data_IF_027314123150
#
_entry.id   IF_027314123150
#
_cell.length_a   1.000
_cell.length_b   1.000
_cell.length_c   1.000
_cell.angle_alpha   90.00
_cell.angle_beta   90.00
_cell.angle_gamma   90.00
#
_symmetry.space_group_name_H-M   'P 1'
#
loop_
_entity.id
_entity.type
_entity.pdbx_description
1 polymer ?
#
# COMPACT_ATOMS: atom_id res chain seq x y z
N UNK A 1 -10.04 2.40 21.40
CA UNK A 1 -11.35 2.92 20.59
C UNK A 1 -10.38 2.46 19.18
N UNK A 2 -11.21 1.59 18.58
CA UNK A 2 -10.68 1.09 17.19
C UNK A 2 -11.01 2.01 16.14
N UNK A 3 -10.04 1.72 15.09
CA UNK A 3 -10.11 2.82 14.07
C UNK A 3 -10.85 1.64 12.68
N UNK A 4 -12.05 2.25 12.59
CA UNK A 4 -12.97 1.20 11.63
C UNK A 4 -12.61 2.04 10.16
N UNK A 5 -11.47 1.82 9.34
CA UNK A 5 -11.15 1.88 8.21
C UNK A 5 -12.12 0.55 7.42
N UNK A 6 -12.99 1.50 6.85
CA UNK A 6 -14.08 0.65 6.22
C UNK A 6 -13.56 -0.05 4.84
N UNK A 7 -13.92 -1.27 4.92
CA UNK A 7 -13.03 -2.46 4.23
C UNK A 7 -14.27 -2.49 2.61
N UNK A 8 -13.83 -2.07 1.33
CA UNK A 8 -14.44 -2.38 -0.14
C UNK A 8 -15.25 -3.89 0.02
N UNK A 9 -16.89 -3.47 0.42
CA UNK A 9 -17.23 -5.09 0.14
C UNK A 9 -16.88 -5.44 -1.47
N UNK A 10 -16.46 -6.23 -1.80
CA UNK A 10 -16.30 -6.86 -3.44
C UNK A 10 -18.16 -7.53 -3.42
N UNK A 11 -18.84 -6.46 -3.72
CA UNK A 11 -19.87 -7.06 -4.28
C UNK A 11 -21.11 -7.79 -3.55
N UNK A 12 -21.57 -6.24 -2.99
CA UNK A 12 -23.14 -6.53 -1.96
C UNK A 12 -24.13 -6.62 -3.68
N UNK A 13 -24.40 -7.87 -3.69
CA UNK A 13 -25.88 -8.04 -3.88
C UNK A 13 -26.76 -7.92 -2.20
N UNK A 14 -27.86 -7.21 -1.86
CA UNK A 14 -28.18 -7.67 -0.97
C UNK A 14 -28.80 -8.90 -0.83
N UNK A 15 -28.69 -9.42 0.48
CA UNK A 15 -29.08 -9.21 1.94
C UNK A 15 -28.35 -9.17 2.92
N UNK A 16 -28.64 -8.26 4.39
CA UNK A 16 -27.78 -8.31 5.94
C UNK A 16 -27.17 -9.22 5.95
N UNK A 17 -25.79 -9.45 6.00
CA UNK A 17 -25.50 -10.20 7.21
C UNK A 17 -23.77 -9.57 7.31
N UNK A 18 -23.65 -9.29 8.96
CA UNK A 18 -22.52 -9.17 9.41
C UNK A 18 -21.06 -8.69 9.20
N UNK A 19 -20.42 -7.66 9.67
CA UNK A 19 -19.20 -7.09 9.71
C UNK A 19 -18.25 -8.15 10.24
N UNK A 20 -17.79 -8.76 9.45
CA UNK A 20 -17.07 -10.50 9.04
C UNK A 20 -16.31 -10.05 7.94
N UNK A 21 -14.73 -10.25 8.53
CA UNK A 21 -13.62 -10.01 7.15
C UNK A 21 -14.01 -11.57 6.35
N UNK A 22 -14.58 -12.42 6.92
CA UNK A 22 -15.46 -13.63 5.90
C UNK A 22 -15.39 -13.00 4.60
N UNK A 23 -16.23 -12.05 4.43
CA UNK A 23 -16.87 -11.57 2.84
C UNK A 23 -15.75 -11.88 2.29
N UNK A 24 -14.65 -11.45 2.38
CA UNK A 24 -13.21 -11.67 0.89
C UNK A 24 -12.62 -12.74 0.67
N UNK A 25 -13.15 -13.71 1.70
CA UNK A 25 -12.95 -14.87 1.75
C UNK A 25 -13.82 -16.41 0.90
N UNK A 26 -15.00 -15.86 0.92
CA UNK A 26 -15.66 -16.77 0.03
C UNK A 26 -15.62 -17.57 -1.37
N UNK A 27 -14.44 -17.10 -2.42
CA UNK A 27 -14.20 -17.47 -3.12
C UNK A 27 -13.38 -17.15 -4.26
N UNK A 28 -11.72 -17.45 -4.32
CA UNK A 28 -10.85 -17.53 -4.88
C UNK A 28 -10.50 -15.86 -5.38
N UNK A 29 -11.42 -15.21 -4.58
CA UNK A 29 -11.04 -12.98 -4.96
C UNK A 29 -9.75 -13.19 -4.50
N UNK A 30 -8.63 -12.46 -5.36
CA UNK A 30 -7.48 -11.82 -5.03
C UNK A 30 -7.88 -10.55 -5.16
N UNK A 31 -7.10 -9.62 -4.21
CA UNK A 31 -6.97 -8.34 -3.97
C UNK A 31 -5.43 -7.43 -3.98
N UNK A 32 -5.01 -6.62 -5.23
CA UNK A 32 -4.30 -5.87 -4.82
C UNK A 32 -4.81 -4.18 -4.69
N UNK A 33 -4.10 -3.88 -3.74
CA UNK A 33 -4.13 -2.41 -3.71
C UNK A 33 -3.12 -1.51 -3.86
N UNK A 34 -3.10 -0.54 -4.43
CA UNK A 34 -1.85 0.75 -3.99
C UNK A 34 -2.70 2.05 -3.81
N UNK A 35 -1.76 2.44 -2.71
CA UNK A 35 -2.57 3.67 -2.60
C UNK A 35 -1.42 5.06 -2.40
N UNK A 36 -1.63 5.90 -3.21
CA UNK A 36 -0.55 6.98 -3.73
C UNK A 36 -1.35 7.79 -2.49
N UNK A 37 -0.04 8.94 -2.19
CA UNK A 37 -0.39 10.53 -1.67
C UNK A 37 -0.09 11.70 -3.06
N UNK A 38 -1.27 12.59 -3.54
CA UNK A 38 -0.75 13.10 -4.49
C UNK A 38 -1.89 14.22 -3.87
N UNK A 39 -1.42 15.76 -4.77
CA UNK A 39 -2.06 16.96 -4.69
C UNK A 39 -2.87 17.43 -5.18
N UNK A 40 -4.41 17.15 -4.96
CA UNK A 40 -5.89 17.40 -5.24
C UNK A 40 -6.76 18.49 -4.65
N UNK A 41 -6.86 19.15 -5.23
CA UNK A 41 -7.74 20.75 -4.83
C UNK A 41 -6.95 21.36 -3.54
N UNK A 42 -5.86 21.96 -3.98
CA UNK A 42 -4.52 22.21 -2.76
C UNK A 42 -4.62 21.42 -2.15
N UNK A 43 -5.05 20.28 -1.56
CA UNK A 43 -4.37 19.76 -0.28
C UNK A 43 -3.87 18.37 -0.81
N UNK A 44 -3.11 18.04 -0.02
CA UNK A 44 -2.30 16.34 0.11
C UNK A 44 -3.39 15.33 0.38
N UNK A 45 -4.15 14.56 -0.46
CA UNK A 45 -5.05 13.56 -0.29
C UNK A 45 -4.47 11.63 -0.87
N UNK A 46 -4.59 10.90 -0.07
CA UNK A 46 -5.08 9.32 -0.55
C UNK A 46 -5.56 9.29 -2.11
N UNK A 47 -4.91 9.07 -2.48
CA UNK A 47 -5.88 7.55 -3.93
C UNK A 47 -5.54 6.40 -3.85
N UNK A 48 -6.65 5.83 -3.75
CA UNK A 48 -6.58 4.25 -3.35
C UNK A 48 -6.57 3.77 -4.88
N UNK A 49 -5.97 2.71 -5.32
CA UNK A 49 -6.25 2.20 -6.86
C UNK A 49 -6.46 0.68 -6.48
N UNK A 50 -7.36 0.00 -6.19
CA UNK A 50 -7.68 -1.19 -6.04
C UNK A 50 -8.04 -2.04 -7.02
N UNK A 51 -7.43 -3.39 -7.82
CA UNK A 51 -7.75 -4.38 -8.29
C UNK A 51 -8.18 -5.38 -7.67
N UNK A 52 -9.09 -5.94 -8.05
CA UNK A 52 -9.69 -7.21 -7.77
C UNK A 52 -9.75 -8.42 -8.74
N UNK A 53 -9.30 -9.83 -9.03
CA UNK A 53 -10.01 -11.08 -9.41
C UNK A 53 -10.54 -11.87 -8.96
N UNK A 54 -11.58 -12.10 -9.70
CA UNK A 54 -12.46 -13.14 -9.15
C UNK A 54 -12.71 -14.41 -10.62
N UNK A 55 -13.03 -15.52 -10.48
CA UNK A 55 -12.46 -16.55 -11.15
C UNK A 55 -13.32 -16.56 -12.70
N UNK A 56 -14.37 -14.99 -12.95
CA UNK A 56 -14.37 -15.09 -14.30
C UNK A 56 -14.11 -13.72 -14.74
N UNK A 57 -14.09 -12.72 -13.32
CA UNK A 57 -14.05 -11.09 -13.52
C UNK A 57 -12.52 -10.14 -13.11
N UNK A 58 -11.86 -9.40 -13.63
CA UNK A 58 -11.53 -8.57 -13.46
C UNK A 58 -12.15 -7.46 -12.93
N UNK A 59 -11.78 -6.60 -12.13
CA UNK A 59 -12.28 -4.92 -11.57
C UNK A 59 -11.08 -3.97 -11.06
N UNK A 60 -11.77 -2.72 -11.44
CA UNK A 60 -10.58 -1.33 -10.80
C UNK A 60 -11.72 -0.77 -10.34
N UNK A 61 -11.14 -0.43 -9.40
CA UNK A 61 -11.91 0.70 -8.65
C UNK A 61 -10.79 1.75 -7.89
N UNK A 62 -10.94 2.90 -7.91
CA UNK A 62 -10.27 4.24 -7.53
C UNK A 62 -11.11 4.73 -6.66
N UNK A 63 -10.53 4.96 -5.33
CA UNK A 63 -11.05 5.96 -3.99
C UNK A 63 -10.38 6.66 -3.97
N UNK A 64 -10.68 7.96 -3.44
CA UNK A 64 -10.42 9.07 -2.97
C UNK A 64 -10.23 9.90 -1.76
N UNK A 65 -9.75 9.65 -1.04
CA UNK A 65 -10.04 10.06 0.55
C UNK A 65 -10.89 11.87 0.27
N UNK A 66 -11.59 11.44 1.36
CA UNK A 66 -12.84 12.92 1.90
C UNK A 66 -12.17 13.82 2.63
N UNK A 67 -12.39 15.21 2.93
CA UNK A 67 -11.94 15.91 3.89
C UNK A 67 -11.93 15.75 5.45
N UNK A 68 -12.92 14.77 5.77
CA UNK A 68 -13.31 14.49 7.21
C UNK A 68 -12.86 13.29 7.56
N UNK A 69 -12.12 12.49 6.48
CA UNK A 69 -11.41 10.88 6.30
C UNK A 69 -12.89 10.27 6.56
N UNK A 70 -13.87 10.16 6.89
CA UNK A 70 -15.15 9.55 6.97
C UNK A 70 -15.81 9.45 5.40
N UNK A 71 -15.71 10.43 4.23
CA UNK A 71 -16.76 10.82 2.97
C UNK A 71 -15.90 10.28 1.90
N UNK A 72 -15.39 8.99 2.00
CA UNK A 72 -14.57 8.23 0.73
C UNK A 72 -15.78 8.42 -0.75
N UNK A 73 -15.33 9.63 -1.45
CA UNK A 73 -15.43 9.36 -3.40
C UNK A 73 -14.88 8.15 -3.68
N UNK A 74 -15.56 7.30 -4.48
CA UNK A 74 -15.51 5.68 -4.92
C UNK A 74 -15.36 5.59 -6.59
N UNK A 75 -15.01 5.93 -7.32
CA UNK A 75 -14.90 5.41 -8.64
C UNK A 75 -14.83 3.94 -8.90
N UNK A 76 -15.86 2.98 -9.70
CA UNK A 76 -15.81 1.61 -9.75
C UNK A 76 -15.92 1.01 -11.18
N UNK A 77 -15.14 0.29 -11.50
CA UNK A 77 -15.44 -0.40 -12.80
C UNK A 77 -14.61 -1.75 -12.91
N UNK A 78 -16.04 -2.38 -13.65
CA UNK A 78 -15.73 -3.93 -13.57
C UNK A 78 -15.87 -4.36 -14.69
N UNK A 79 -14.74 -4.85 -15.53
CA UNK A 79 -14.28 -5.91 -16.24
C UNK A 79 -15.05 -7.27 -16.44
N UNK A 80 -16.24 -7.14 -17.19
CA UNK A 80 -16.67 -8.33 -17.24
C UNK A 80 -16.18 -9.13 -19.21
N UNK A 81 -16.51 -10.28 -19.08
CA UNK A 81 -15.65 -9.91 -20.54
C UNK A 81 -16.92 -10.11 -21.86
N UNK A 82 -18.07 -10.00 -21.19
CA UNK A 82 -19.01 -9.52 -22.53
C UNK A 82 -19.46 -8.22 -22.40
N UNK A 83 -18.91 -7.37 -21.60
CA UNK A 83 -19.16 -5.53 -21.74
C UNK A 83 -17.76 -4.93 -22.27
N UNK A 84 -17.37 -5.18 -23.64
CA UNK A 84 -16.63 -4.52 -24.44
C UNK A 84 -16.46 -2.71 -23.72
N UNK A 85 -17.52 -2.25 -24.09
CA UNK A 85 -17.83 -0.71 -23.51
C UNK A 85 -17.82 -0.37 -22.31
N UNK A 86 -17.21 -1.42 -21.03
CA UNK A 86 -17.31 -1.04 -20.08
C UNK A 86 -15.57 -0.98 -19.75
N UNK A 87 -15.02 -1.05 -20.03
CA UNK A 87 -13.20 -1.39 -20.55
C UNK A 87 -12.51 0.11 -20.79
N UNK A 88 -12.74 0.54 -21.25
CA UNK A 88 -12.23 2.16 -21.53
C UNK A 88 -14.01 3.19 -21.52
N UNK A 89 -13.64 4.60 -20.40
CA UNK A 89 -14.10 5.22 -19.85
C UNK A 89 -13.71 6.11 -18.98
N UNK A 90 -14.71 7.23 -18.36
CA UNK A 90 -14.46 8.36 -17.67
C UNK A 90 -15.28 8.56 -16.32
N UNK A 91 -15.14 9.02 -15.31
CA UNK A 91 -16.23 9.13 -14.36
C UNK A 91 -15.82 10.72 -13.74
N UNK A 92 -16.37 11.50 -14.07
CA UNK A 92 -16.62 12.58 -12.91
C UNK A 92 -17.02 12.63 -11.30
N UNK A 93 -16.41 13.51 -10.51
CA UNK A 93 -17.25 13.62 -9.05
C UNK A 93 -16.57 14.49 -8.74
N UNK A 94 -16.77 15.32 -7.35
CA UNK A 94 -16.33 16.67 -7.09
C UNK A 94 -15.77 16.45 -5.67
N UNK A 95 -14.59 17.19 -5.31
CA UNK A 95 -14.53 16.65 -4.53
C UNK A 95 -13.68 17.81 -3.55
N UNK A 96 -14.08 18.59 -2.76
CA UNK A 96 -13.97 19.88 -2.30
C UNK A 96 -14.36 21.01 -2.86
N UNK A 97 -15.20 20.58 -3.98
CA UNK A 97 -15.59 21.75 -4.84
C UNK A 97 -14.94 21.83 -6.19
N UNK A 98 -14.12 21.03 -6.23
CA UNK A 98 -13.42 20.85 -7.79
C UNK A 98 -13.72 19.66 -8.02
N UNK A 99 -13.54 19.77 -9.37
CA UNK A 99 -14.27 18.69 -10.03
C UNK A 99 -12.52 17.43 -9.99
N UNK A 100 -12.86 16.26 -10.07
CA UNK A 100 -11.77 15.22 -10.13
C UNK A 100 -12.39 14.29 -11.50
N UNK A 101 -11.65 13.95 -12.49
CA UNK A 101 -11.86 13.16 -13.35
C UNK A 101 -11.13 12.23 -13.49
N UNK A 102 -11.65 11.18 -13.75
CA UNK A 102 -11.35 9.74 -13.40
C UNK A 102 -10.97 8.74 -15.12
N UNK A 103 -10.08 8.80 -15.67
CA UNK A 103 -10.07 7.97 -17.39
C UNK A 103 -9.54 6.81 -16.50
N UNK A 104 -10.11 6.03 -18.37
CA UNK A 104 -9.76 4.30 -18.19
C UNK A 104 -9.16 4.09 -19.41
N UNK A 105 -8.41 2.99 -19.92
CA UNK A 105 -8.29 2.36 -20.86
C UNK A 105 -8.18 0.85 -20.41
N UNK A 106 -8.82 -0.23 -20.25
CA UNK A 106 -8.66 -1.40 -19.88
C UNK A 106 -8.63 -2.42 -21.09
N UNK A 107 -8.99 -1.83 -22.60
CA UNK A 107 -9.72 -2.64 -23.36
C UNK A 107 -8.60 -3.78 -23.90
N UNK A 108 -7.13 -3.75 -23.82
CA UNK A 108 -6.29 -4.49 -24.14
C UNK A 108 -5.10 -4.51 -23.03
N UNK A 109 -5.81 -4.46 -21.64
CA UNK A 109 -5.32 -4.56 -21.16
C UNK A 109 -4.47 -6.83 -20.57
N UNK A 110 -3.40 -6.59 -20.03
CA UNK A 110 -2.65 -7.91 -19.92
C UNK A 110 -2.57 -8.74 -18.54
N UNK A 111 -3.21 -9.31 -17.99
CA UNK A 111 -3.28 -9.86 -16.98
C UNK A 111 -2.09 -10.89 -16.57
N UNK A 112 -1.78 -11.66 -17.65
CA UNK A 112 -0.63 -12.84 -17.28
C UNK A 112 -1.05 -13.84 -16.25
N UNK A 113 -2.27 -13.97 -15.70
CA UNK A 113 -2.91 -14.82 -14.47
C UNK A 113 -2.92 -13.94 -13.46
N UNK A 114 -2.17 -12.90 -13.03
CA UNK A 114 -2.08 -11.69 -12.32
C UNK A 114 -3.62 -10.69 -12.02
N UNK A 115 -3.53 -10.12 -10.76
CA UNK A 115 -4.43 -9.23 -10.61
C UNK A 115 -4.92 -7.85 -10.68
N UNK A 116 -3.21 -7.12 -11.23
CA UNK A 116 -2.94 -6.23 -11.24
C UNK A 116 -2.75 -6.44 -13.24
N UNK A 117 -2.87 -5.57 -14.02
CA UNK A 117 -2.67 -5.44 -15.29
C UNK A 117 -0.81 -5.09 -15.74
N UNK A 118 -0.50 -5.88 -16.30
CA UNK A 118 0.94 -5.91 -16.38
C UNK A 118 1.46 -4.51 -17.56
N UNK A 119 0.35 -4.36 -18.91
CA UNK A 119 0.67 -3.63 -20.06
C UNK A 119 -0.42 -3.69 -20.22
N UNK A 120 -0.30 -2.90 -22.11
CA UNK A 120 -1.71 -2.41 -22.66
C UNK A 120 -2.28 -1.34 -21.89
N UNK A 121 -2.47 -0.81 -20.34
CA UNK A 121 -3.98 0.06 -19.97
C UNK A 121 -2.94 1.22 -19.60
N UNK A 122 -4.02 2.14 -19.18
CA UNK A 122 -3.58 3.13 -18.25
C UNK A 122 -4.88 3.71 -17.41
N UNK A 123 -4.35 4.04 -16.17
CA UNK A 123 -5.76 4.90 -15.27
C UNK A 123 -4.65 5.76 -14.83
N UNK A 124 -6.03 6.98 -15.31
CA UNK A 124 -5.25 8.59 -15.27
C UNK A 124 -6.30 9.13 -14.19
N UNK A 125 -6.09 10.19 -13.17
CA UNK A 125 -6.85 10.82 -12.04
C UNK A 125 -5.77 12.53 -12.62
N UNK A 126 -7.66 13.43 -12.97
CA UNK A 126 -7.23 14.27 -13.13
C UNK A 126 -7.83 15.54 -12.35
N UNK A 127 -7.15 16.38 -11.95
CA UNK A 127 -7.61 17.69 -10.90
C UNK A 127 -6.93 18.82 -11.39
N UNK A 128 -7.81 19.74 -11.55
CA UNK A 128 -7.51 21.59 -11.62
C UNK A 128 -6.15 21.43 -13.29
N UNK A 129 -7.09 20.33 -14.07
CA UNK A 129 -6.42 20.55 -15.71
C UNK A 129 -4.98 19.98 -15.53
N UNK A 130 -4.53 19.02 -14.16
CA UNK A 130 -3.33 18.51 -14.17
C UNK A 130 -3.70 16.99 -14.54
N UNK A 131 -3.02 16.10 -14.52
CA UNK A 131 -2.99 14.77 -14.47
C UNK A 131 -2.14 14.53 -13.04
N UNK A 132 -2.65 14.02 -12.16
CA UNK A 132 -2.36 14.27 -10.63
C UNK A 132 -2.23 12.52 -10.53
N UNK A 133 -2.42 11.79 -10.93
CA UNK A 133 -1.79 10.33 -11.16
C UNK A 133 -1.66 9.48 -12.09
N UNK A 134 -1.04 9.03 -12.86
CA UNK A 134 -0.86 7.77 -14.18
C UNK A 134 -0.40 6.72 -14.19
N UNK A 135 -1.45 5.57 -14.17
CA UNK A 135 -0.98 4.41 -14.12
C UNK A 135 -0.89 3.65 -15.39
N UNK A 136 -0.11 2.89 -15.32
CA UNK A 136 0.11 1.74 -16.74
C UNK A 136 1.05 2.29 -17.80
N UNK A 137 1.00 1.84 -18.96
CA UNK A 137 1.85 2.26 -19.87
C UNK A 137 1.94 2.71 -21.30
N UNK A 138 0.27 2.86 -21.17
CA UNK A 138 -0.22 3.52 -22.60
C UNK A 138 -0.34 5.32 -22.03
N UNK A 139 0.82 6.06 -21.38
CA UNK A 139 1.04 7.42 -21.30
C UNK A 139 0.63 8.21 -22.46
N UNK A 140 1.32 8.39 -23.40
CA UNK A 140 0.75 9.04 -24.43
C UNK A 140 -0.58 8.85 -24.72
N UNK A 141 -1.50 7.60 -24.86
CA UNK A 141 -3.20 8.01 -25.20
C UNK A 141 -3.56 8.64 -23.85
N UNK A 142 -3.63 8.09 -22.56
CA UNK A 142 -3.71 8.91 -21.48
C UNK A 142 -3.67 10.54 -21.68
N UNK A 143 -2.72 10.84 -22.17
CA UNK A 143 -2.02 12.60 -21.78
C UNK A 143 -3.48 13.04 -23.27
N UNK A 144 -3.10 12.35 -24.50
CA UNK A 144 -4.11 12.48 -25.81
C UNK A 144 -5.38 12.38 -25.45
N UNK A 145 -5.74 12.01 -24.25
CA UNK A 145 -7.26 11.16 -24.23
C UNK A 145 -7.95 12.66 -23.52
N UNK A 146 -7.11 13.03 -22.33
CA UNK A 146 -7.38 13.68 -20.90
C UNK A 146 -7.34 15.10 -21.83
N UNK A 147 -6.32 15.56 -22.64
CA UNK A 147 -6.10 16.60 -22.71
C UNK A 147 -5.24 17.53 -21.79
N UNK A 148 -4.82 17.25 -20.91
CA UNK A 148 -4.46 17.52 -19.99
C UNK A 148 -2.86 17.28 -19.61
N UNK A 149 -1.52 18.17 -19.20
CA UNK A 149 -0.34 18.44 -19.35
C UNK A 149 -0.35 16.70 -17.48
N UNK A 150 0.99 16.58 -17.24
CA UNK A 150 1.33 16.29 -15.78
C UNK A 150 1.20 16.90 -14.75
N UNK A 151 1.07 17.05 -13.63
CA UNK A 151 1.20 17.55 -12.35
C UNK A 151 2.61 18.42 -12.41
N UNK A 152 2.62 19.43 -11.45
CA UNK A 152 4.07 19.78 -11.51
C UNK A 152 4.80 18.70 -9.94
N UNK A 153 4.15 18.12 -9.32
CA UNK A 153 4.30 17.42 -8.34
C UNK A 153 4.19 16.03 -8.48
N UNK A 154 4.92 15.09 -8.90
CA UNK A 154 4.25 13.61 -8.94
C UNK A 154 3.45 12.83 -7.60
N UNK A 155 3.05 12.11 -7.90
CA UNK A 155 2.19 11.08 -6.71
C UNK A 155 3.34 10.17 -6.31
N UNK A 156 3.20 10.30 -4.86
CA UNK A 156 3.95 9.12 -4.26
C UNK A 156 3.24 7.71 -3.67
N UNK A 157 4.08 6.92 -4.26
CA UNK A 157 3.37 5.46 -3.44
C UNK A 157 3.67 5.61 -2.01
N UNK A 158 2.82 5.41 -1.32
CA UNK A 158 2.48 4.99 0.37
C UNK A 158 2.60 3.86 0.74
N UNK A 159 1.65 2.57 0.05
CA UNK A 159 1.68 1.43 0.39
C UNK A 159 0.84 0.77 -0.58
N UNK A 160 1.45 -0.53 -0.69
CA UNK A 160 0.65 -1.61 -1.91
C UNK A 160 -0.03 -2.42 -0.38
N UNK A 161 -0.73 -3.32 -0.66
CA UNK A 161 -1.37 -4.38 -0.12
C UNK A 161 -2.12 -5.85 -1.03
N UNK A 162 -1.30 -6.83 -1.19
CA UNK A 162 -1.30 -8.05 -1.82
C UNK A 162 -2.05 -8.98 -1.01
N UNK A 163 -3.11 -9.70 -1.58
CA UNK A 163 -3.78 -11.06 -1.21
C UNK A 163 -2.95 -12.02 -2.20
N UNK A 164 -2.11 -12.88 -1.23
CA UNK A 164 -1.73 -13.94 -1.75
C UNK A 164 -1.93 -15.26 -1.47
N UNK A 165 -2.42 -16.59 -2.75
CA UNK A 165 -3.19 -17.63 -1.85
C UNK A 165 -1.35 -18.64 -2.06
N UNK A 166 -1.35 -19.82 -1.66
CA UNK A 166 -0.68 -21.04 -1.59
C UNK A 166 -0.81 -21.82 -0.62
N UNK A 167 -0.44 -23.31 -0.69
CA UNK A 167 -0.30 -24.20 -0.16
C UNK A 167 1.20 -23.91 1.25
N UNK A 168 2.16 -23.93 0.79
CA UNK A 168 3.63 -24.04 1.50
C UNK A 168 4.17 -23.06 1.12
N UNK A 169 4.39 -22.61 -0.09
CA UNK A 169 5.31 -21.45 -0.60
C UNK A 169 4.22 -20.44 -0.73
N UNK A 170 4.79 -19.05 -0.81
CA UNK A 170 4.36 -18.02 -1.35
C UNK A 170 5.12 -17.09 -2.05
N UNK A 171 4.66 -16.93 -2.89
CA UNK A 171 5.65 -15.53 -3.68
C UNK A 171 5.17 -14.50 -4.25
N UNK A 172 5.41 -13.01 -4.42
CA UNK A 172 5.11 -12.33 -4.64
C UNK A 172 6.80 -11.32 -4.99
N UNK A 173 6.91 -9.87 -6.23
CA UNK A 173 7.33 -9.20 -6.53
C UNK A 173 7.09 -8.55 -6.35
N UNK A 174 8.03 -7.10 -5.66
CA UNK A 174 7.48 -6.04 -5.35
C UNK A 174 9.17 -5.07 -5.65
N UNK A 175 9.08 -3.73 -5.68
CA UNK A 175 9.56 -2.46 -5.72
C UNK A 175 10.34 -1.95 -4.24
N UNK A 176 11.03 -1.95 -3.59
CA UNK A 176 11.39 -1.27 -2.62
C UNK A 176 11.87 0.31 -2.55
N UNK A 177 11.94 0.83 -3.27
CA UNK A 177 12.05 1.91 -3.88
C UNK A 177 11.46 2.26 -5.38
N UNK A 178 11.53 3.31 -5.78
CA UNK A 178 10.66 3.96 -7.07
C UNK A 178 11.69 3.60 -8.37
N UNK A 179 12.94 3.77 -7.77
CA UNK A 179 13.79 3.82 -9.30
C UNK A 179 14.69 1.99 -9.28
N UNK A 180 14.08 1.24 -8.55
CA UNK A 180 14.72 -0.05 -7.38
C UNK A 180 13.93 -1.07 -8.48
N UNK A 181 14.98 -2.01 -9.16
CA UNK A 181 14.90 -3.59 -9.88
C UNK A 181 13.58 -4.17 -8.54
N UNK A 182 12.31 -4.73 -9.69
CA UNK A 182 11.62 -5.87 -8.64
C UNK A 182 12.61 -6.79 -7.85
N UNK A 183 12.53 -7.11 -6.78
CA UNK A 183 12.88 -7.67 -6.47
C UNK A 183 11.38 -9.42 -5.75
N UNK A 184 12.25 -10.49 -6.06
CA UNK A 184 10.73 -11.63 -5.79
C UNK A 184 11.10 -11.82 -4.08
N UNK A 185 9.80 -11.72 -3.50
CA UNK A 185 9.80 -12.28 -2.39
C UNK A 185 9.15 -13.72 -2.40
N UNK A 186 9.64 -14.84 -1.54
CA UNK A 186 8.99 -16.03 -1.36
C UNK A 186 8.94 -16.39 0.28
N UNK A 187 8.26 -16.64 0.55
CA UNK A 187 7.78 -16.72 2.49
C UNK A 187 7.16 -18.21 2.25
N UNK A 188 7.72 -19.23 3.08
CA UNK A 188 7.52 -20.45 3.42
C UNK A 188 7.13 -21.21 5.05
N UNK A 189 6.42 -21.11 5.25
CA UNK A 189 6.33 -22.34 6.42
C UNK A 189 6.34 -23.42 6.48
N UNK A 190 7.71 -24.07 6.71
CA UNK A 190 7.91 -25.45 6.85
C UNK A 190 7.29 -26.15 7.99
N UNK A 191 6.53 -26.68 8.19
CA UNK A 191 5.54 -28.12 8.81
C UNK A 191 5.96 -28.95 8.38
N UNK A 192 7.44 -29.94 8.85
CA UNK A 192 7.46 -31.09 8.73
C UNK A 192 6.64 -32.21 9.55
N UNK A 193 5.47 -31.64 10.01
CA UNK A 193 4.58 -32.50 10.76
C UNK A 193 3.28 -32.41 10.03
N UNK A 194 3.48 -33.36 8.30
CA UNK A 194 2.48 -33.95 7.94
C UNK A 194 2.40 -35.24 8.46
N UNK A 195 1.89 -35.04 9.65
CA UNK A 195 0.69 -36.50 9.57
C UNK A 195 0.07 -36.44 11.33
N UNK A 196 -1.35 -36.48 11.30
CA UNK A 196 -2.42 -36.54 12.42
C UNK A 196 -1.81 -37.72 13.08
N UNK A 197 -0.84 -37.54 13.78
CA UNK A 197 -1.03 -39.08 14.86
C UNK A 197 -1.22 -38.52 16.16
N UNK A 198 -2.03 -38.73 17.26
CA UNK A 198 -2.60 -38.89 18.27
C UNK A 198 -1.54 -38.88 19.06
N UNK A 199 -2.10 -37.85 19.95
CA UNK A 199 -1.20 -37.71 21.57
C UNK A 199 -0.04 -38.35 21.30
N UNK A 200 1.38 -38.02 21.42
CA UNK A 200 2.60 -38.49 21.82
C UNK A 200 3.72 -38.82 20.42
N UNK A 201 4.30 -37.06 19.90
CA UNK A 201 4.88 -37.17 19.34
C UNK A 201 6.31 -36.30 19.90
N UNK A 202 7.26 -37.47 21.01
CA UNK A 202 8.42 -37.09 21.50
C UNK A 202 9.42 -36.39 20.58
N UNK A 203 9.20 -36.14 19.34
CA UNK A 203 9.61 -35.32 18.25
C UNK A 203 9.32 -34.52 17.23
N UNK A 204 8.02 -34.03 17.78
CA UNK A 204 7.20 -32.42 17.16
C UNK A 204 8.28 -31.73 16.42
N UNK A 205 8.66 -32.16 15.15
CA UNK A 205 9.67 -31.08 14.43
C UNK A 205 8.62 -29.62 14.37
N UNK A 206 9.01 -28.51 15.59
CA UNK A 206 8.53 -27.42 15.31
C UNK A 206 8.20 -26.64 14.14
N UNK A 207 7.36 -25.64 14.03
CA UNK A 207 7.11 -25.07 12.43
C UNK A 207 7.99 -24.07 12.45
N UNK A 208 9.25 -23.60 11.38
CA UNK A 208 10.13 -22.87 11.04
C UNK A 208 8.65 -21.47 9.80
N UNK A 209 9.46 -20.66 9.90
CA UNK A 209 9.41 -19.67 8.82
C UNK A 209 10.84 -19.36 8.09
N UNK A 210 10.49 -19.29 6.92
CA UNK A 210 11.63 -18.78 5.84
C UNK A 210 11.06 -17.52 5.07
N UNK A 211 11.72 -16.39 5.26
CA UNK A 211 11.56 -15.58 3.58
C UNK A 211 12.85 -15.39 3.19
N UNK A 212 13.11 -15.33 1.78
CA UNK A 212 13.83 -15.22 1.31
C UNK A 212 13.37 -13.86 -0.13
N UNK A 213 14.03 -13.47 -0.49
CA UNK A 213 14.56 -12.44 -1.26
C UNK A 213 15.65 -12.43 -2.54
N UNK A 214 14.97 -12.45 -3.22
CA UNK A 214 15.93 -13.19 -4.38
C UNK A 214 16.52 -14.04 -4.40
N UNK A 215 15.90 -15.64 -3.97
CA UNK A 215 16.32 -17.05 -3.46
C UNK A 215 17.42 -16.57 -2.32
N UNK A 216 17.85 -15.95 -1.38
CA UNK A 216 18.52 -15.79 -0.62
C UNK A 216 17.93 -15.64 1.22
N UNK A 217 17.83 -16.34 1.74
CA UNK A 217 17.26 -16.45 2.78
C UNK A 217 18.01 -15.59 3.91
N UNK A 218 16.75 -14.54 4.47
CA UNK A 218 17.21 -13.06 4.88
C UNK A 218 16.07 -13.18 5.99
N UNK A 219 15.30 -13.76 6.65
CA UNK A 219 14.88 -14.28 7.66
C UNK A 219 14.42 -15.59 7.75
N UNK A 220 14.90 -15.92 9.14
CA UNK A 220 14.57 -17.68 9.27
C UNK A 220 14.35 -17.66 10.76
N UNK A 221 13.08 -17.57 11.46
CA UNK A 221 12.47 -17.77 12.55
C UNK A 221 12.14 -19.67 13.14
N UNK A 222 13.56 -20.05 13.59
CA UNK A 222 13.04 -21.38 14.49
C UNK A 222 12.08 -21.35 15.31
N UNK A 223 11.31 -21.92 15.91
CA UNK A 223 10.60 -22.63 17.00
C UNK A 223 9.24 -21.38 17.04
N UNK A 224 8.80 -20.81 15.68
CA UNK A 224 8.01 -20.26 14.83
C UNK A 224 6.65 -20.04 15.98
N UNK A 225 5.94 -21.03 16.74
CA UNK A 225 5.05 -21.57 17.39
C UNK A 225 5.34 -20.62 18.83
N UNK A 226 6.20 -20.20 19.33
CA UNK A 226 7.08 -19.10 20.31
C UNK A 226 7.19 -17.73 19.83
N UNK A 227 6.91 -17.76 18.57
CA UNK A 227 8.02 -16.45 17.31
C UNK A 227 6.45 -16.20 16.46
N UNK A 228 5.57 -16.33 17.21
CA UNK A 228 4.15 -16.13 15.34
C UNK A 228 3.70 -14.72 15.40
N UNK A 229 4.41 -13.67 16.51
CA UNK A 229 4.69 -12.16 15.83
C UNK A 229 5.75 -12.02 16.23
N UNK A 230 6.47 -11.14 15.53
CA UNK A 230 7.87 -10.66 15.51
C UNK A 230 8.12 -9.89 14.41
N UNK A 231 9.30 -9.27 14.33
CA UNK A 231 10.03 -8.61 13.49
C UNK A 231 11.49 -8.70 13.17
N UNK A 232 11.65 -8.28 12.19
CA UNK A 232 13.72 -8.24 11.52
C UNK A 232 13.92 -7.04 10.61
N UNK A 233 15.18 -6.33 10.81
CA UNK A 233 15.54 -6.19 9.98
C UNK A 233 16.92 -6.54 8.98
N UNK A 234 16.26 -6.71 7.87
CA UNK A 234 17.43 -6.96 6.63
C UNK A 234 17.92 -6.09 5.69
N UNK A 235 19.04 -6.24 5.40
CA UNK A 235 19.55 -5.46 4.17
C UNK A 235 19.53 -6.05 2.65
N UNK A 236 18.77 -5.07 1.78
CA UNK A 236 18.63 -5.34 0.15
C UNK A 236 19.67 -4.47 -0.39
N UNK A 237 20.68 -4.73 -1.16
CA UNK A 237 21.42 -3.89 -1.78
C UNK A 237 21.21 -2.34 -1.37
N UNK A 238 22.34 -2.38 -0.18
CA UNK A 238 22.41 -1.38 1.14
C UNK A 238 21.13 -0.69 1.37
N UNK A 239 20.22 -0.96 1.25
CA UNK A 239 18.47 -0.66 1.61
C UNK A 239 18.07 -1.47 2.91
N UNK A 240 17.83 -0.83 3.91
CA UNK A 240 17.56 -1.49 5.23
C UNK A 240 15.76 -1.49 4.95
N UNK A 241 15.39 -2.77 5.35
CA UNK A 241 14.11 -2.76 5.33
C UNK A 241 13.97 -3.83 7.08
N UNK A 242 12.37 -3.11 7.47
CA UNK A 242 12.19 -3.60 8.16
C UNK A 242 11.06 -4.76 8.05
N UNK A 243 11.40 -5.87 8.48
CA UNK A 243 10.04 -7.12 7.92
C UNK A 243 9.12 -7.40 9.27
N UNK A 244 8.03 -7.22 9.41
CA UNK A 244 7.03 -7.97 10.37
C UNK A 244 6.46 -8.91 10.00
N UNK A 245 6.06 -9.79 10.93
CA UNK A 245 5.32 -11.15 10.87
C UNK A 245 4.49 -10.90 11.80
N UNK A 246 3.08 -11.63 11.69
CA UNK A 246 1.96 -12.06 12.36
C UNK A 246 1.47 -13.56 11.52
N UNK A 247 1.44 -14.45 12.14
CA UNK A 247 1.45 -16.17 11.36
C UNK A 247 0.74 -16.68 12.63
N UNK A 248 0.41 -16.08 13.20
CA UNK A 248 -1.27 -16.63 14.72
C UNK A 248 -2.17 -17.48 13.99
N UNK A 249 -2.67 -17.19 12.91
CA UNK A 249 -3.84 -17.75 11.97
C UNK A 249 -3.95 -18.66 11.47
N UNK A 250 -1.83 -18.92 10.83
CA UNK A 250 -1.42 -20.16 10.10
C UNK A 250 -1.59 -21.49 10.85
N UNK A 251 -1.37 -20.84 12.14
CA UNK A 251 -0.69 -22.23 13.52
C UNK A 251 -2.13 -21.98 14.24
N UNK A 252 -2.70 -21.70 14.26
CA UNK A 252 -3.74 -21.91 15.50
C UNK A 252 -5.22 -21.64 15.47
N UNK A 253 -5.52 -21.24 14.04
CA UNK A 253 -6.56 -21.15 13.74
C UNK A 253 -7.13 -21.98 12.77
N UNK A 254 -8.19 -22.76 12.80
CA UNK A 254 -8.71 -23.77 11.52
C UNK A 254 -9.28 -23.40 10.32
N UNK A 255 -8.82 -23.62 9.05
CA UNK A 255 -9.59 -23.62 7.78
C UNK A 255 -9.46 -22.05 6.96
N UNK A 256 -9.79 -21.55 6.18
CA UNK A 256 -9.25 -20.51 5.45
C UNK A 256 -8.48 -19.81 5.86
N UNK A 257 -7.29 -19.17 6.69
CA UNK A 257 -6.57 -18.52 7.36
C UNK A 257 -5.55 -17.67 6.17
N UNK A 258 -5.18 -16.33 6.75
CA UNK A 258 -3.81 -15.69 6.45
C UNK A 258 -2.85 -15.41 7.54
N UNK A 259 -1.40 -14.85 7.25
CA UNK A 259 -0.49 -14.49 7.64
C UNK A 259 -0.08 -13.02 7.46
N UNK A 260 -0.20 -12.10 7.95
CA UNK A 260 0.65 -11.05 7.84
C UNK A 260 1.97 -10.40 7.56
N UNK A 261 2.46 -10.41 6.46
CA UNK A 261 3.75 -9.80 6.58
C UNK A 261 4.15 -8.50 5.75
N UNK A 262 4.80 -7.35 6.59
CA UNK A 262 4.60 -6.58 6.51
C UNK A 262 6.56 -5.79 6.32
N UNK A 263 6.65 -5.39 4.76
CA UNK A 263 8.25 -5.06 4.42
C UNK A 263 8.15 -2.99 4.55
N UNK A 264 8.77 -2.78 4.96
CA UNK A 264 8.79 -1.24 5.29
C UNK A 264 10.36 -0.79 5.18
N UNK A 265 10.82 -0.42 3.78
CA UNK A 265 11.90 0.30 3.95
C UNK A 265 12.21 1.41 4.72
N UNK A 266 13.64 1.53 4.97
CA UNK A 266 14.02 2.74 5.84
C UNK A 266 15.13 3.42 4.91
N UNK A 267 14.79 4.13 4.07
CA UNK A 267 16.02 5.38 3.43
C UNK A 267 17.00 5.78 4.76
N UNK A 268 17.80 6.10 4.31
CA UNK A 268 19.20 6.38 5.18
C UNK A 268 18.79 7.48 5.06
N UNK A 269 18.45 7.86 5.91
CA UNK A 269 18.73 9.42 6.60
C UNK A 269 19.81 10.16 6.26
N UNK A 270 20.17 11.03 5.03
CA UNK A 270 21.27 11.51 4.20
C UNK A 270 21.91 12.33 6.11
N UNK A 271 22.44 11.66 6.41
CA UNK A 271 23.29 12.46 7.93
C UNK A 271 23.79 13.71 7.56
N UNK A 272 23.09 14.34 7.68
CA UNK A 272 23.27 16.16 7.75
C UNK A 272 24.60 16.50 8.34
N UNK A 273 25.65 16.54 7.74
CA UNK A 273 27.28 16.93 7.92
C UNK A 273 26.76 18.30 8.66
N UNK A 274 26.64 18.07 9.91
CA UNK A 274 26.72 19.48 10.49
C UNK A 274 28.21 20.06 10.86
N UNK A 275 28.53 21.61 10.76
CA UNK A 275 29.55 21.92 10.72
C UNK A 275 29.72 22.20 12.39
N UNK A 276 30.81 21.73 12.79
CA UNK A 276 31.50 22.02 13.86
C UNK A 276 31.62 23.47 14.03
N UNK A 277 30.84 23.88 14.53
CA UNK A 277 31.16 25.48 14.82
C UNK A 277 31.99 25.10 16.63
N UNK A 278 33.17 25.26 16.55
CA UNK A 278 34.07 25.42 17.62
C UNK A 278 33.52 26.89 18.22
N UNK A 279 33.36 26.04 19.72
CA UNK A 279 33.02 27.57 20.65
C UNK A 279 34.14 28.46 20.62
N UNK A 280 33.99 29.89 21.40
CA UNK A 280 34.99 30.40 22.00
C UNK A 280 34.13 31.64 22.42
N UNK A 281 33.89 31.99 24.11
CA UNK A 281 33.45 32.92 24.85
C UNK A 281 33.77 34.23 24.28
N UNK A 282 32.83 35.19 25.02
CA UNK A 282 33.26 36.32 25.56
C UNK A 282 31.78 37.34 25.93
N UNK A 283 31.42 37.47 26.77
CA UNK A 283 30.03 37.84 27.72
C UNK A 283 30.68 39.56 27.89
N UNK A 284 30.47 40.79 27.83
CA UNK A 284 29.52 41.28 29.34
C UNK A 284 28.19 42.53 28.94
N UNK A 285 27.87 43.04 29.94
CA UNK A 285 26.26 42.88 30.35
C UNK A 285 25.51 44.41 30.07
N UNK A 286 24.57 44.13 30.29
CA UNK A 286 23.43 45.04 31.49
C UNK A 286 22.55 45.83 30.90
N UNK A 287 21.06 45.98 31.73
CA UNK A 287 20.01 46.34 31.88
C UNK A 287 18.99 46.83 30.97
N UNK A 288 18.08 46.64 31.11
CA UNK A 288 16.79 46.67 31.89
C UNK A 288 15.23 46.00 31.63
N UNK A 289 14.55 45.95 32.69
CA UNK A 289 13.23 45.90 32.94
C UNK A 289 12.27 46.13 32.27
N UNK A 290 11.43 45.46 31.75
CA UNK A 290 9.71 46.22 32.02
C UNK A 290 8.77 44.95 31.54
N UNK A 291 7.69 44.19 32.00
CA UNK A 291 6.04 43.85 31.89
C UNK A 291 5.65 43.66 30.34
N UNK A 292 4.91 42.38 31.09
CA UNK A 292 3.45 42.03 29.89
C UNK A 292 2.40 43.39 29.78
N UNK A 293 1.36 43.24 29.45
CA UNK A 293 0.63 42.25 28.25
C UNK A 293 -0.10 42.86 27.35
N UNK A 294 -0.38 41.64 26.19
CA UNK A 294 -1.90 41.41 25.97
C UNK A 294 -2.01 42.52 24.26
N UNK A 295 -3.00 41.11 23.22
CA UNK A 295 -3.32 42.23 22.18
C UNK A 295 -2.85 42.17 20.79
N UNK A 296 -3.35 40.92 19.74
CA UNK A 296 -3.97 41.74 18.56
C UNK A 296 -3.24 41.57 17.29
N UNK A 297 -3.92 40.49 16.31
CA UNK A 297 -4.42 40.30 15.10
C UNK A 297 -2.79 40.91 13.92
N UNK A 298 -2.64 40.24 13.11
CA UNK A 298 -2.94 40.32 11.64
C UNK A 298 -2.33 38.84 11.17
N UNK A 299 -2.71 38.53 10.10
CA UNK A 299 -2.25 37.76 9.00
C UNK A 299 -1.16 37.79 8.32
N UNK A 300 -0.30 36.95 8.06
CA UNK A 300 0.04 36.90 7.09
C UNK A 300 1.06 35.08 6.78
N UNK A 301 0.64 34.85 5.63
CA UNK A 301 1.51 33.62 5.19
C UNK A 301 2.48 33.01 5.25
N UNK A 302 2.47 31.81 5.66
CA UNK A 302 3.63 31.02 5.57
C UNK A 302 3.23 29.68 5.22
N UNK A 303 3.23 29.09 3.53
CA UNK A 303 4.32 28.91 2.54
C UNK A 303 5.30 28.54 3.26
N UNK A 304 5.52 27.41 4.79
CA UNK A 304 6.35 26.30 4.50
C UNK A 304 5.99 25.35 3.53
N UNK A 305 6.24 25.62 2.50
CA UNK A 305 7.74 24.73 2.63
C UNK A 305 7.65 23.56 2.23
N UNK A 306 7.20 23.07 0.59
CA UNK A 306 7.46 22.11 0.39
C UNK A 306 9.32 21.38 0.70
N UNK A 307 9.99 21.00 1.84
CA UNK A 307 10.57 20.36 2.28
C UNK A 307 10.64 18.70 1.36
N UNK A 308 11.38 18.76 0.31
CA UNK A 308 11.26 17.16 -0.47
C UNK A 308 12.94 16.64 0.00
N UNK A 309 12.39 16.77 1.73
CA UNK A 309 13.49 15.60 2.21
C UNK A 309 12.54 15.07 3.62
N UNK A 310 12.39 13.80 3.70
CA UNK A 310 11.88 13.39 4.73
C UNK A 310 10.59 11.93 4.09
N UNK A 311 11.96 10.87 4.23
CA UNK A 311 11.35 9.16 3.89
C UNK A 311 10.38 9.20 2.78
N UNK A 312 10.39 8.25 1.87
CA UNK A 312 9.16 7.52 1.51
C UNK A 312 8.87 6.67 2.54
N UNK A 313 7.83 6.95 3.22
CA UNK A 313 6.86 6.25 3.84
C UNK A 313 6.42 4.97 3.44
N UNK A 314 6.97 4.51 2.43
CA UNK A 314 6.36 3.07 1.69
C UNK A 314 6.35 1.99 2.19
N UNK A 315 5.38 1.01 2.39
CA UNK A 315 4.73 -0.31 3.23
C UNK A 315 4.05 -0.86 2.19
N UNK A 316 4.80 -2.27 2.02
CA UNK A 316 4.14 -3.61 1.47
C UNK A 316 3.48 -4.43 2.21
N UNK A 317 2.37 -4.27 2.84
CA UNK A 317 1.50 -5.48 3.16
C UNK A 317 0.99 -6.80 2.34
N UNK A 318 1.52 -8.01 2.65
CA UNK A 318 1.16 -9.27 2.12
C UNK A 318 0.41 -9.87 2.70
N UNK A 319 -1.04 -10.15 2.50
CA UNK A 319 -2.05 -11.27 3.09
C UNK A 319 -1.33 -12.39 2.37
N UNK A 320 -1.13 -13.39 3.24
CA UNK A 320 -0.94 -14.98 2.52
C UNK A 320 -1.82 -15.89 3.16
N UNK A 321 -2.44 -16.37 2.19
CA UNK A 321 -4.09 -17.03 2.53
C UNK A 321 -3.10 -18.73 2.18
N UNK A 322 -3.35 -19.73 3.61
CA UNK A 322 -3.09 -20.68 2.99
C UNK A 322 -4.33 -21.61 2.66
N UNK A 323 -4.31 -22.38 1.43
CA UNK A 323 -5.28 -22.82 0.88
C UNK A 323 -4.84 -24.57 0.79
N UNK A 324 -5.77 -25.18 1.66
CA UNK A 324 -5.73 -26.58 1.28
C UNK A 324 -5.60 -27.51 0.24
#
# INVERSE_FOLDING_TARGET
MQDHIGIPACFSSSEKLSDDASAVTRSGHSVYMSVYRAKIADQCRLITITWCKNLLLHGLSVSLEGPDGENQQTCKVELKPWYFWRKQGSKRFVVDGKAVDIFWDLKSAKFNGGTEPKSEYYVAVVCDEEVVLLLGDLKKDAYRKTGYRPALIDPILVSKKEHIFGKKKFSTKAKFYERGRLHEIAIECKNRAGSISNGNSLNGVEPELEIRVDGHLVVHVKHLQWKFRGNESIHINKLRIEVYWDVHDWLFSPGLRHALFIFKPVLPSSTSLSPLSRSSSSSPPFSSLSSTPLSSQTSLGSVEGLNASGSSEFCLFLYAWKVE
#
